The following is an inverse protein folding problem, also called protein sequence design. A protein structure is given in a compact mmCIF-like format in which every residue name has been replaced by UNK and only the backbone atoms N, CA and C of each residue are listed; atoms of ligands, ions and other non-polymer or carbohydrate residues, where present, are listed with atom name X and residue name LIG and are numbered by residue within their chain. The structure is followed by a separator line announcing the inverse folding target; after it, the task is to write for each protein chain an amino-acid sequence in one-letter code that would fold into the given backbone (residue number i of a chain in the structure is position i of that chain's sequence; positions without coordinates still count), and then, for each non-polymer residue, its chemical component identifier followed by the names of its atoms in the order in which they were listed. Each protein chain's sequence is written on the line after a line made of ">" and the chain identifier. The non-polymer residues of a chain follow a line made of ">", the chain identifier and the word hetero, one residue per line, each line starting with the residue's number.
data_IF_372409528703
#
_entry.id   IF_372409528703
#
_cell.length_a   1.000
_cell.length_b   1.000
_cell.length_c   1.000
_cell.angle_alpha   90.00
_cell.angle_beta   90.00
_cell.angle_gamma   90.00
#
_symmetry.space_group_name_H-M   'P 1'
#
loop_
_entity.id
_entity.type
_entity.pdbx_description
1 polymer ?
#
# COMPACT_ATOMS: atom_id res chain seq x y z
N UNK A 1 -11.46 -12.48 -7.07
CA UNK A 1 -11.50 -11.44 -6.26
C UNK A 1 -12.00 -11.23 -5.09
N UNK A 2 -11.90 -11.19 -4.14
CA UNK A 2 -11.93 -11.07 -2.86
C UNK A 2 -12.10 -9.46 -2.05
N UNK A 3 -12.65 -9.05 -1.67
CA UNK A 3 -12.48 -7.54 -1.25
C UNK A 3 -13.47 -6.80 0.14
N UNK A 4 -13.12 -6.07 0.79
CA UNK A 4 -13.62 -5.28 1.65
C UNK A 4 -13.89 -3.68 1.24
N UNK A 5 -14.67 -3.14 1.31
CA UNK A 5 -14.59 -1.52 0.71
C UNK A 5 -14.44 -0.63 1.65
N UNK A 6 -13.24 0.53 1.04
CA UNK A 6 -12.74 1.04 1.53
C UNK A 6 -11.72 1.86 0.69
N UNK A 7 -12.14 3.26 0.64
CA UNK A 7 -11.26 4.50 -0.39
C UNK A 7 -9.70 4.61 0.24
N UNK A 8 -8.69 4.34 -0.70
CA UNK A 8 -8.77 4.15 -2.37
C UNK A 8 -8.91 3.03 -3.03
N UNK A 9 -9.57 1.45 -2.22
CA UNK A 9 -9.43 0.59 -3.16
C UNK A 9 -10.55 -0.25 -3.39
N UNK A 10 -11.66 0.32 -3.57
CA UNK A 10 -13.00 0.20 -3.70
C UNK A 10 -13.36 0.03 -5.18
N UNK A 11 -13.16 0.81 -6.05
CA UNK A 11 -12.91 0.65 -7.60
C UNK A 11 -12.12 -0.14 -8.00
N UNK A 12 -11.52 -0.67 -7.71
CA UNK A 12 -10.72 -1.61 -8.58
C UNK A 12 -11.54 -3.14 -8.41
N UNK A 13 -12.39 -3.56 -7.01
CA UNK A 13 -13.40 -4.40 -6.71
C UNK A 13 -15.02 -3.98 -8.09
N UNK A 14 -15.48 -3.32 -7.74
CA UNK A 14 -16.33 -2.27 -8.20
C UNK A 14 -16.62 -2.27 -9.94
N UNK A 15 -14.88 -2.22 -10.59
CA UNK A 15 -14.70 -2.08 -11.75
C UNK A 15 -14.99 -3.77 -12.28
N UNK A 16 -14.10 -4.36 -11.76
CA UNK A 16 -14.13 -6.16 -11.87
C UNK A 16 -15.22 -6.65 -12.10
N UNK A 17 -16.57 -6.46 -11.37
CA UNK A 17 -17.62 -6.75 -11.03
C UNK A 17 -18.64 -6.42 -12.32
N UNK A 18 -18.41 -4.86 -12.67
CA UNK A 18 -19.08 -4.12 -13.55
C UNK A 18 -18.71 -5.04 -15.29
N UNK A 19 -17.30 -5.35 -15.03
CA UNK A 19 -16.48 -5.14 -16.25
C UNK A 19 -17.58 -7.05 -17.25
N UNK A 20 -17.84 -6.70 -18.53
CA UNK A 20 -18.37 -7.83 -19.14
C UNK A 20 -17.34 -8.76 -19.18
N UNK A 21 -16.36 -8.73 -19.77
CA UNK A 21 -15.52 -9.74 -19.52
C UNK A 21 -15.08 -10.42 -18.44
N UNK A 22 -15.33 -9.97 -17.44
CA UNK A 22 -15.03 -11.05 -15.61
C UNK A 22 -16.68 -11.55 -15.93
N UNK A 23 -17.12 -11.92 -16.49
CA UNK A 23 -18.41 -12.02 -16.42
C UNK A 23 -18.46 -13.24 -17.18
N UNK A 24 -17.77 -13.04 -18.70
CA UNK A 24 -17.57 -13.90 -19.48
C UNK A 24 -16.60 -15.02 -19.03
N UNK A 25 -16.00 -14.68 -18.75
CA UNK A 25 -14.46 -15.87 -17.68
C UNK A 25 -15.07 -16.25 -16.77
N UNK A 26 -15.81 -16.05 -16.42
CA UNK A 26 -16.49 -16.54 -14.84
C UNK A 26 -15.72 -16.48 -13.62
N UNK A 27 -15.10 -14.93 -13.82
CA UNK A 27 -14.50 -14.71 -12.41
C UNK A 27 -14.99 -14.19 -11.60
N UNK A 28 -15.39 -15.01 -10.44
CA UNK A 28 -15.63 -15.06 -9.34
C UNK A 28 -15.13 -13.25 -8.38
N UNK A 29 -15.91 -12.52 -8.20
CA UNK A 29 -15.69 -10.90 -7.68
C UNK A 29 -16.35 -11.05 -6.60
N UNK A 30 -15.83 -10.73 -5.21
CA UNK A 30 -17.44 -10.84 -4.13
C UNK A 30 -16.76 -9.68 -2.93
N UNK A 31 -17.60 -9.15 -2.20
CA UNK A 31 -17.47 -8.33 -1.30
C UNK A 31 -17.77 -9.08 -0.09
N UNK A 32 -16.41 -9.45 0.87
CA UNK A 32 -16.81 -9.93 1.83
C UNK A 32 -16.96 -9.41 3.68
N UNK A 33 -17.13 -9.70 4.43
CA UNK A 33 -18.02 -9.30 5.73
C UNK A 33 -16.86 -8.43 6.50
N UNK A 34 -15.57 -8.72 6.18
CA UNK A 34 -14.61 -8.39 6.60
C UNK A 34 -12.83 -8.46 5.93
N UNK A 35 -11.50 -7.53 5.85
CA UNK A 35 -10.80 -7.95 5.04
C UNK A 35 -10.01 -9.32 5.33
N UNK A 36 -9.97 -9.88 6.84
CA UNK A 36 -9.92 -11.08 7.88
C UNK A 36 -10.26 -12.24 6.74
N UNK A 37 -11.57 -12.12 6.25
CA UNK A 37 -12.73 -13.05 5.72
C UNK A 37 -12.30 -12.92 4.42
N UNK A 38 -11.73 -12.17 3.73
CA UNK A 38 -11.42 -11.87 2.09
C UNK A 38 -10.28 -12.46 1.80
N UNK A 39 -8.98 -12.38 3.11
CA UNK A 39 -7.83 -13.10 2.93
C UNK A 39 -7.82 -14.32 3.45
N UNK A 40 -8.78 -14.83 4.32
CA UNK A 40 -8.84 -15.87 4.09
C UNK A 40 -9.51 -17.47 3.26
N UNK A 41 -10.25 -16.43 2.64
CA UNK A 41 -10.96 -16.77 0.97
C UNK A 41 -9.96 -17.25 0.14
N UNK A 42 -9.30 -15.85 0.00
CA UNK A 42 -8.31 -15.63 -1.25
C UNK A 42 -7.04 -16.97 -1.05
N UNK A 43 -6.88 -16.74 0.36
CA UNK A 43 -6.07 -18.19 0.53
C UNK A 43 -6.21 -19.61 0.56
N UNK A 44 -7.59 -20.06 0.60
CA UNK A 44 -8.07 -21.10 0.34
C UNK A 44 -8.94 -21.44 -1.36
N UNK A 45 -8.67 -20.02 -1.86
CA UNK A 45 -8.94 -20.21 -3.39
C UNK A 45 -7.57 -20.54 -3.97
N UNK A 46 -5.97 -19.94 -3.38
CA UNK A 46 -5.01 -20.25 -3.82
C UNK A 46 -4.38 -21.36 -3.43
N UNK A 47 -5.03 -22.10 -2.40
CA UNK A 47 -4.57 -23.26 -1.85
C UNK A 47 -4.76 -24.36 -3.50
N UNK A 48 -6.51 -24.07 -3.89
CA UNK A 48 -7.42 -24.59 -5.14
C UNK A 48 -6.02 -24.49 -5.98
N UNK A 49 -5.44 -23.46 -6.43
CA UNK A 49 -4.85 -23.50 -7.61
C UNK A 49 -5.23 -22.33 -8.48
N UNK A 50 -5.82 -21.83 -8.02
CA UNK A 50 -6.71 -20.47 -8.42
C UNK A 50 -5.26 -19.35 -8.48
N UNK A 51 -5.44 -18.12 -9.14
CA UNK A 51 -4.75 -16.86 -9.01
C UNK A 51 -6.35 -16.10 -8.50
N UNK A 52 -5.67 -15.57 -7.18
CA UNK A 52 -6.56 -14.40 -6.71
C UNK A 52 -6.20 -13.29 -6.37
N UNK A 53 -7.16 -12.26 -6.15
CA UNK A 53 -6.80 -11.18 -5.98
C UNK A 53 -7.14 -10.34 -4.80
N UNK A 54 -6.54 -9.86 -3.52
CA UNK A 54 -7.33 -9.32 -2.46
C UNK A 54 -7.52 -7.87 -2.51
N UNK A 55 -8.61 -7.18 -2.41
CA UNK A 55 -8.71 -5.49 -2.43
C UNK A 55 -8.58 -5.24 -1.30
N UNK A 56 -8.01 -4.00 -0.36
CA UNK A 56 -8.50 -3.54 0.75
C UNK A 56 -7.78 -2.09 0.72
N UNK A 57 -8.08 -1.33 1.63
CA UNK A 57 -7.29 -0.51 2.46
C UNK A 57 -6.43 -0.66 3.28
N UNK A 58 -5.52 0.11 3.47
CA UNK A 58 -3.98 -0.09 4.43
C UNK A 58 -4.59 -0.56 6.28
N UNK A 59 -5.59 0.04 6.79
CA UNK A 59 -6.34 -0.11 7.39
C UNK A 59 -6.71 -1.76 7.75
N UNK A 60 -7.35 -2.16 6.54
CA UNK A 60 -7.94 -3.30 6.43
C UNK A 60 -6.47 -4.52 6.27
N UNK A 61 -5.23 -3.69 6.74
CA UNK A 61 -3.97 -4.78 6.65
C UNK A 61 -3.79 -5.22 8.01
N UNK A 62 -4.32 -4.45 8.55
CA UNK A 62 -4.36 -4.82 10.37
C UNK A 62 -5.17 -6.17 10.84
N UNK A 63 -6.58 -5.56 10.06
CA UNK A 63 -7.55 -7.21 10.36
C UNK A 63 -7.09 -8.61 10.27
N UNK A 64 -6.95 -8.00 8.68
CA UNK A 64 -6.14 -8.97 7.99
C UNK A 64 -4.76 -9.85 8.46
N UNK A 65 -4.60 -9.49 9.32
CA UNK A 65 -2.77 -9.23 9.70
C UNK A 65 -2.13 -10.79 9.92
N UNK A 66 -2.84 -11.39 10.60
CA UNK A 66 -3.00 -12.98 10.68
C UNK A 66 -2.94 -13.56 9.74
N UNK A 67 -4.23 -13.63 8.84
CA UNK A 67 -4.28 -14.38 7.69
C UNK A 67 -2.98 -13.96 6.52
N UNK A 68 -2.31 -12.97 6.61
CA UNK A 68 -1.19 -12.21 5.36
C UNK A 68 0.01 -12.92 6.23
N UNK A 69 0.49 -12.95 7.25
CA UNK A 69 2.00 -12.84 7.39
C UNK A 69 2.24 -14.73 7.72
N UNK A 70 0.58 -15.26 8.38
CA UNK A 70 0.55 -17.07 8.31
C UNK A 70 0.54 -17.70 6.73
N UNK A 71 0.14 -16.71 5.84
CA UNK A 71 0.01 -16.70 4.40
C UNK A 71 1.62 -16.97 3.80
N UNK A 72 2.25 -16.34 4.49
CA UNK A 72 4.12 -15.96 4.47
C UNK A 72 4.89 -17.70 4.36
N UNK A 73 4.01 -17.89 5.54
CA UNK A 73 4.69 -18.97 6.47
C UNK A 73 4.25 -20.39 6.05
N UNK A 74 2.77 -20.26 5.23
CA UNK A 74 2.41 -21.56 4.30
C UNK A 74 2.47 -21.57 2.98
N UNK A 75 3.01 -20.44 2.20
CA UNK A 75 2.81 -20.16 0.56
C UNK A 75 1.77 -20.29 0.43
N UNK A 76 2.04 -19.50 -0.99
CA UNK A 76 0.99 -19.62 -2.01
C UNK A 76 0.87 -21.17 -3.05
N UNK A 77 -0.25 -21.16 -3.45
CA UNK A 77 -0.32 -22.32 -4.59
C UNK A 77 -0.23 -22.03 -6.12
N UNK A 78 -1.83 -21.18 -5.69
CA UNK A 78 -2.11 -20.58 -7.49
C UNK A 78 -1.79 -18.77 -6.59
N UNK A 79 -1.65 -17.91 -7.60
CA UNK A 79 -0.82 -17.03 -7.64
C UNK A 79 -1.68 -15.82 -6.82
N UNK A 80 -1.00 -15.01 -5.21
CA UNK A 80 -2.03 -14.33 -4.41
C UNK A 80 -0.98 -13.58 -4.48
N UNK A 81 -1.95 -11.90 -4.80
CA UNK A 81 -2.00 -10.98 -5.08
C UNK A 81 -3.39 -10.03 -4.28
N UNK A 82 -1.61 -9.17 -2.79
CA UNK A 82 -3.45 -8.75 -1.82
C UNK A 82 -2.38 -7.00 -2.43
N UNK A 83 -3.89 -6.37 -2.29
CA UNK A 83 -3.54 -4.83 -2.66
C UNK A 83 -3.95 -4.07 -1.85
N UNK A 84 -3.46 -3.78 -1.22
CA UNK A 84 -3.31 -2.37 0.19
C UNK A 84 -3.07 -0.96 -0.21
N UNK A 85 -4.29 -0.43 -0.25
CA UNK A 85 -4.30 1.02 -1.03
C UNK A 85 -3.80 1.91 0.26
N UNK A 86 -2.74 3.07 0.29
CA UNK A 86 -2.80 3.60 1.33
C UNK A 86 -3.14 5.01 1.06
N UNK A 87 -3.40 5.62 2.18
CA UNK A 87 -3.71 6.61 2.22
C UNK A 87 -3.16 7.73 3.07
N UNK A 88 -1.79 8.21 2.39
CA UNK A 88 -0.98 9.57 3.08
C UNK A 88 -1.73 10.84 2.89
N UNK A 89 -1.62 11.66 4.08
CA UNK A 89 -2.74 12.67 4.52
C UNK A 89 -3.57 12.51 4.92
N UNK A 90 -3.98 11.31 5.22
CA UNK A 90 -5.55 10.93 5.84
C UNK A 90 -6.76 11.37 4.89
N UNK A 91 -6.88 11.44 3.74
CA UNK A 91 -8.00 12.35 3.17
C UNK A 91 -9.14 11.57 3.38
N UNK A 92 -9.45 10.47 3.85
CA UNK A 92 -10.89 9.50 3.77
C UNK A 92 -10.31 8.33 5.03
N UNK A 93 -9.32 8.13 5.98
CA UNK A 93 -8.92 7.38 7.24
C UNK A 93 -8.58 8.21 8.57
N UNK A 94 -8.67 7.05 9.12
CA UNK A 94 -8.39 7.46 10.72
C UNK A 94 -7.16 7.97 11.47
N UNK A 95 -6.16 6.97 10.36
CA UNK A 95 -4.97 7.00 10.64
C UNK A 95 -4.26 7.01 9.23
N UNK A 96 -2.83 7.37 9.44
CA UNK A 96 -1.88 6.61 8.43
C UNK A 96 -0.34 5.65 8.51
N UNK A 97 -0.52 5.08 7.71
CA UNK A 97 -0.09 3.39 7.54
C UNK A 97 0.79 3.48 6.67
N UNK A 98 1.47 3.05 6.26
CA UNK A 98 2.39 2.38 5.51
C UNK A 98 2.57 0.69 5.09
N UNK A 99 1.68 0.29 3.99
CA UNK A 99 1.74 -0.78 4.18
C UNK A 99 3.02 -1.85 3.59
N UNK A 100 4.17 -1.32 3.20
CA UNK A 100 5.30 -1.36 2.90
C UNK A 100 5.80 -2.58 4.74
N UNK A 101 5.35 -1.57 5.39
CA UNK A 101 6.01 -2.70 6.94
C UNK A 101 5.37 -3.99 7.10
N UNK A 102 4.31 -4.15 6.70
CA UNK A 102 3.65 -5.34 6.80
C UNK A 102 4.38 -6.80 5.63
N UNK A 103 4.48 -6.02 4.20
CA UNK A 103 5.49 -7.04 3.23
C UNK A 103 6.89 -7.53 4.35
N UNK A 104 7.25 -5.73 4.65
CA UNK A 104 8.99 -6.43 5.22
C UNK A 104 8.36 -7.31 6.48
N UNK A 105 7.87 -7.20 7.35
CA UNK A 105 7.56 -7.89 8.60
C UNK A 105 7.16 -9.36 8.26
N UNK A 106 6.18 -9.58 7.19
CA UNK A 106 6.38 -10.87 6.45
C UNK A 106 6.74 -11.44 5.78
N UNK A 107 7.84 -10.77 5.18
CA UNK A 107 9.43 -11.49 4.63
C UNK A 107 8.56 -11.74 3.89
N UNK A 108 8.03 -10.93 2.61
CA UNK A 108 6.58 -10.91 1.46
C UNK A 108 7.89 -9.86 -0.05
N UNK A 109 7.60 -10.64 -0.85
CA UNK A 109 7.97 -9.10 -1.85
C UNK A 109 6.80 -8.01 -2.03
N UNK A 110 7.02 -7.13 -2.38
CA UNK A 110 5.66 -5.96 -2.44
C UNK A 110 6.68 -5.23 -3.59
N UNK A 111 5.00 -5.02 -4.25
CA UNK A 111 5.48 -4.20 -5.43
C UNK A 111 4.86 -2.61 -5.33
N UNK A 112 5.02 -1.49 -5.46
CA UNK A 112 5.18 -0.33 -5.47
C UNK A 112 5.00 0.46 -6.88
N UNK A 113 4.12 -0.02 -7.64
CA UNK A 113 4.45 1.08 -8.97
C UNK A 113 4.59 2.39 -8.59
N UNK A 114 5.52 3.84 -9.11
CA UNK A 114 5.17 4.62 -9.53
C UNK A 114 4.03 5.34 -10.25
N UNK A 115 3.77 4.84 -11.32
CA UNK A 115 2.07 5.21 -12.05
C UNK A 115 1.24 4.28 -12.46
N UNK A 116 0.61 4.74 -13.55
CA UNK A 116 -0.12 3.66 -13.67
C UNK A 116 0.00 2.57 -14.40
N UNK A 117 0.85 2.66 -15.52
CA UNK A 117 1.04 1.94 -16.35
C UNK A 117 1.84 0.75 -15.63
N UNK A 118 2.56 1.37 -14.86
CA UNK A 118 3.62 0.59 -13.86
C UNK A 118 2.64 0.15 -13.31
N UNK A 119 1.42 0.21 -12.79
CA UNK A 119 0.45 -0.48 -12.29
C UNK A 119 -0.35 -1.25 -12.67
N UNK A 120 -0.11 -1.20 -13.91
CA UNK A 120 -1.12 -2.16 -15.29
C UNK A 120 -0.39 -3.77 -15.41
N UNK A 121 1.00 -2.85 -15.93
CA UNK A 121 1.76 -4.37 -16.32
C UNK A 121 2.02 -5.15 -14.56
N UNK A 122 2.41 -4.77 -13.32
CA UNK A 122 3.11 -5.13 -12.36
C UNK A 122 2.19 -5.87 -11.52
N UNK A 123 0.87 -6.13 -11.83
CA UNK A 123 -0.41 -6.51 -11.44
C UNK A 123 0.06 -8.52 -11.95
N UNK A 124 -0.04 -8.05 -13.14
CA UNK A 124 0.46 -9.36 -13.57
C UNK A 124 1.70 -9.92 -13.79
N UNK A 125 2.81 -9.32 -13.62
CA UNK A 125 4.12 -9.75 -13.19
C UNK A 125 3.44 -10.49 -11.52
N UNK A 126 3.17 -9.39 -10.87
CA UNK A 126 2.91 -9.98 -8.99
C UNK A 126 2.01 -11.58 -9.12
N UNK A 127 1.28 -12.00 -9.78
CA UNK A 127 0.60 -13.31 -10.77
C UNK A 127 1.91 -13.80 -10.80
N UNK A 128 2.23 -13.83 -11.54
CA UNK A 128 3.69 -14.69 -12.21
C UNK A 128 4.98 -14.99 -11.53
N UNK A 129 4.94 -13.75 -10.62
CA UNK A 129 6.08 -14.28 -9.39
C UNK A 129 5.66 -14.68 -7.84
N UNK A 130 4.08 -14.40 -7.90
CA UNK A 130 3.68 -15.18 -6.83
C UNK A 130 3.79 -16.75 -7.18
N UNK A 131 3.10 -17.26 -8.29
CA UNK A 131 3.30 -18.67 -8.77
C UNK A 131 4.66 -19.41 -8.52
N UNK A 132 5.35 -18.47 -9.47
CA UNK A 132 6.80 -19.43 -9.35
C UNK A 132 7.31 -19.36 -8.30
N UNK A 133 7.53 -18.30 -7.04
CA UNK A 133 8.15 -18.48 -5.78
C UNK A 133 7.23 -19.05 -4.87
N UNK A 134 5.81 -19.47 -5.25
CA UNK A 134 4.92 -19.85 -3.95
C UNK A 134 4.95 -19.20 -2.49
N UNK A 135 4.44 -17.77 -3.04
CA UNK A 135 4.74 -16.52 -2.11
C UNK A 135 3.48 -15.81 -2.27
N UNK A 136 2.98 -15.20 -1.07
CA UNK A 136 2.11 -14.21 -1.93
C UNK A 136 2.90 -12.94 -1.96
N UNK A 137 2.36 -11.82 -3.09
CA UNK A 137 2.96 -10.60 -3.35
C UNK A 137 2.37 -9.89 -2.56
N UNK A 138 2.58 -8.76 -2.19
CA UNK A 138 1.66 -7.33 -1.93
C UNK A 138 2.07 -6.49 -2.80
N UNK A 139 1.37 -5.19 -3.32
CA UNK A 139 1.21 -4.73 -3.55
C UNK A 139 0.33 -3.27 -3.25
N UNK A 140 1.58 -2.38 -2.99
CA UNK A 140 1.10 -1.46 -2.92
C UNK A 140 0.50 -0.17 -3.08
N UNK A 141 -0.56 0.96 -3.49
CA UNK A 141 -1.05 1.68 -4.28
C UNK A 141 -1.07 2.95 -2.93
N UNK A 142 -1.01 4.25 -4.06
CA UNK A 142 -1.44 5.31 -2.75
C UNK A 142 -2.54 5.89 -3.27
N UNK A 143 -3.64 6.68 -2.64
CA UNK A 143 -4.11 7.45 -2.98
C UNK A 143 -4.28 8.45 -4.17
N UNK A 144 -3.34 9.23 -4.66
CA UNK A 144 -3.13 10.28 -5.63
C UNK A 144 -2.62 9.15 -6.41
N UNK A 145 -2.25 8.02 -6.72
CA UNK A 145 -2.22 7.14 -7.88
C UNK A 145 -3.47 6.56 -8.25
N UNK A 146 -4.21 6.06 -6.91
CA UNK A 146 -5.80 5.57 -7.17
C UNK A 146 -6.55 6.84 -7.67
N UNK A 147 -6.46 7.93 -7.18
CA UNK A 147 -7.28 9.34 -7.98
C UNK A 147 -7.13 9.96 -8.99
N UNK A 148 -5.47 9.90 -10.08
CA UNK A 148 -5.08 9.98 -10.86
C UNK A 148 -5.38 9.46 -11.87
N UNK A 149 -5.82 10.19 -13.22
CA UNK A 149 -5.79 9.73 -14.16
C UNK A 149 -4.91 9.62 -15.34
N UNK A 150 -4.11 8.77 -15.62
CA UNK A 150 -3.02 8.76 -17.04
C UNK A 150 -3.48 7.86 -18.27
N UNK A 151 -2.98 8.20 -19.58
CA UNK A 151 -3.10 7.29 -20.85
C UNK A 151 -2.63 6.17 -20.68
N UNK A 152 -2.46 4.93 -20.51
CA UNK A 152 -2.07 3.47 -20.50
C UNK A 152 -2.05 2.55 -21.41
N UNK A 153 -0.74 2.26 -21.82
CA UNK A 153 -1.14 1.20 -23.07
C UNK A 153 -1.10 -0.27 -22.65
N UNK A 154 -2.37 -0.89 -22.80
CA UNK A 154 -2.82 -2.20 -22.92
C UNK A 154 -2.51 -3.17 -23.43
N UNK A 155 -2.20 -4.43 -22.97
CA UNK A 155 -1.74 -5.11 -23.73
C UNK A 155 -3.32 -5.85 -24.61
N UNK A 156 -3.49 -6.59 -25.52
CA UNK A 156 -4.34 -6.98 -26.46
C UNK A 156 -4.91 -8.47 -25.31
N UNK A 157 -6.24 -8.00 -25.31
CA UNK A 157 -7.12 -9.53 -24.53
C UNK A 157 -6.16 -10.79 -24.30
N UNK A 158 -5.61 -11.51 -23.46
CA UNK A 158 -5.01 -12.09 -23.16
C UNK A 158 -5.97 -14.18 -23.19
N UNK A 159 -5.35 -14.80 -24.07
CA UNK A 159 -6.34 -15.89 -23.62
C UNK A 159 -5.88 -16.34 -22.09
N UNK A 160 -7.40 -16.94 -21.95
CA UNK A 160 -7.67 -17.34 -20.91
C UNK A 160 -6.66 -18.80 -20.46
N UNK A 161 -5.51 -18.65 -19.55
CA UNK A 161 -4.96 -20.27 -18.99
C UNK A 161 -5.97 -20.51 -18.10
N UNK A 162 -6.06 -22.11 -18.22
CA UNK A 162 -6.11 -22.65 -17.23
C UNK A 162 -4.96 -23.38 -16.46
N UNK A 163 -4.48 -22.46 -15.70
CA UNK A 163 -3.68 -22.91 -14.83
C UNK A 163 -3.99 -23.77 -13.67
N UNK A 164 -3.51 -25.17 -13.74
CA UNK A 164 -3.67 -26.45 -13.11
C UNK A 164 -2.51 -26.30 -11.71
N UNK A 165 -2.30 -25.55 -10.78
CA UNK A 165 -0.78 -25.80 -9.74
C UNK A 165 -1.94 -27.37 -9.30
N UNK A 166 -0.94 -28.51 -8.67
CA UNK A 166 -1.62 -29.49 -8.04
C UNK A 166 -1.03 -29.12 -6.70
N UNK A 167 -1.91 -29.83 -5.74
CA UNK A 167 -1.60 -29.43 -3.88
C UNK A 167 0.21 -29.74 -3.49
N UNK A 168 0.37 -29.17 -2.88
CA UNK A 168 2.21 -29.81 -2.81
C UNK A 168 2.02 -31.24 -2.30
N UNK A 169 2.77 -31.80 -2.86
CA UNK A 169 3.51 -32.98 -2.80
C UNK A 169 3.71 -33.64 -0.94
N UNK A 170 3.82 -32.52 -0.21
CA UNK A 170 3.99 -32.48 1.28
C UNK A 170 2.43 -32.25 1.90
N UNK A 171 1.84 -33.11 2.61
CA UNK A 171 0.84 -32.90 3.11
C UNK A 171 0.61 -32.02 4.07
N UNK A 172 2.13 -32.00 4.84
CA UNK A 172 2.17 -30.80 5.82
C UNK A 172 2.43 -29.26 5.33
N UNK A 173 2.61 -28.80 3.93
CA UNK A 173 3.15 -28.04 3.23
C UNK A 173 1.95 -26.68 4.24
N UNK A 174 0.55 -26.96 4.24
CA UNK A 174 -0.36 -25.82 4.88
C UNK A 174 -1.05 -26.41 6.37
N UNK A 175 -0.15 -26.65 6.78
CA UNK A 175 -0.15 -27.06 8.16
C UNK A 175 1.09 -26.58 9.38
N UNK A 176 0.47 -25.71 10.07
CA UNK A 176 1.67 -24.80 10.84
C UNK A 176 1.40 -25.28 12.16
N UNK A 177 1.74 -26.80 12.54
CA UNK A 177 1.83 -27.19 13.28
C UNK A 177 3.67 -26.94 13.71
N UNK A 178 4.00 -26.60 15.16
CA UNK A 178 5.26 -25.69 15.69
C UNK A 178 6.45 -26.58 14.41
N UNK A 179 6.20 -27.61 14.52
CA UNK A 179 7.54 -28.02 13.90
C UNK A 179 7.39 -28.25 12.42
N UNK A 180 6.75 -28.13 11.51
CA UNK A 180 6.80 -27.44 10.58
C UNK A 180 6.80 -25.88 9.99
N UNK A 181 6.48 -25.05 11.09
CA UNK A 181 6.26 -23.88 10.90
C UNK A 181 7.72 -23.31 11.40
N UNK A 182 8.15 -23.94 12.62
CA UNK A 182 9.68 -24.16 12.55
C UNK A 182 10.72 -23.85 11.23
N UNK A 183 10.20 -24.89 10.42
CA UNK A 183 11.26 -25.31 9.31
C UNK A 183 10.88 -24.00 8.05
N UNK A 184 9.58 -23.58 8.36
CA UNK A 184 9.22 -22.76 6.68
C UNK A 184 9.33 -21.27 7.21
N UNK A 185 9.49 -21.23 8.13
CA UNK A 185 10.33 -20.02 8.59
C UNK A 185 11.52 -19.80 8.82
N UNK A 186 12.58 -20.57 9.08
CA UNK A 186 14.07 -20.87 8.35
C UNK A 186 13.81 -20.72 6.75
N UNK A 187 13.34 -21.68 6.18
CA UNK A 187 13.53 -21.64 4.74
C UNK A 187 12.66 -20.01 3.81
N UNK A 188 11.87 -19.51 4.74
CA UNK A 188 11.18 -18.11 4.40
C UNK A 188 12.48 -16.97 4.77
N UNK A 189 13.11 -16.98 5.98
CA UNK A 189 14.46 -16.31 5.71
C UNK A 189 15.67 -16.61 5.32
N UNK A 190 16.21 -17.77 4.38
CA UNK A 190 17.08 -18.22 3.30
C UNK A 190 15.99 -17.59 1.66
N UNK A 191 14.97 -17.62 1.72
CA UNK A 191 14.45 -17.23 0.46
C UNK A 191 14.46 -15.45 0.19
N UNK A 192 14.07 -15.07 1.45
CA UNK A 192 14.23 -13.02 1.16
C UNK A 192 15.58 -12.75 0.85
N UNK A 193 16.29 -13.61 1.22
CA UNK A 193 17.89 -13.33 0.38
C UNK A 193 17.75 -13.25 -1.11
N UNK A 194 17.38 -14.22 -1.19
CA UNK A 194 16.64 -14.58 -3.08
C UNK A 194 15.79 -13.58 -3.42
N UNK A 195 14.44 -13.22 -2.85
CA UNK A 195 13.55 -12.24 -3.70
C UNK A 195 14.87 -10.86 -3.55
N UNK A 196 15.59 -10.41 -2.39
CA UNK A 196 16.54 -9.09 -2.60
C UNK A 196 16.92 -9.37 -3.87
N UNK A 197 17.96 -10.38 -4.25
CA UNK A 197 18.46 -10.50 -5.67
C UNK A 197 17.54 -10.56 -6.67
N UNK A 198 16.54 -10.61 -6.44
CA UNK A 198 15.48 -10.51 -7.89
C UNK A 198 15.02 -9.28 -7.84
N UNK A 199 14.94 -8.23 -7.18
CA UNK A 199 14.74 -7.04 -7.13
C UNK A 199 15.94 -6.42 -7.26
N UNK A 200 16.84 -6.48 -7.14
CA UNK A 200 18.38 -6.04 -7.63
C UNK A 200 18.66 -6.29 -9.35
N UNK A 201 17.59 -7.23 -9.32
CA UNK A 201 18.06 -7.90 -11.27
C UNK A 201 16.41 -7.53 -11.59
N UNK A 202 15.60 -6.25 -11.33
CA UNK A 202 14.39 -6.19 -11.81
C UNK A 202 14.74 -5.04 -12.49
N UNK A 203 13.86 -5.18 -13.90
CA UNK A 203 14.32 -3.60 -14.37
C UNK A 203 13.08 -2.48 -13.93
N UNK A 204 11.90 -3.07 -13.30
CA UNK A 204 11.71 -1.90 -12.33
C UNK A 204 12.05 -1.46 -11.62
N UNK A 205 13.18 -2.08 -10.44
CA UNK A 205 14.15 -1.16 -10.32
C UNK A 205 15.51 -0.37 -10.46
N UNK A 206 14.97 0.65 -11.83
CA UNK A 206 16.03 1.12 -12.88
C UNK A 206 17.14 2.40 -12.05
N UNK A 207 18.40 2.17 -12.41
CA UNK A 207 19.55 2.55 -12.20
C UNK A 207 20.00 3.94 -13.42
N UNK A 208 19.98 5.10 -12.92
CA UNK A 208 20.50 5.63 -13.86
C UNK A 208 21.79 6.44 -13.09
N UNK A 209 22.77 6.94 -14.15
CA UNK A 209 24.18 7.37 -13.13
C UNK A 209 24.09 8.95 -12.75
N UNK A 210 23.99 9.26 -13.82
CA UNK A 210 23.50 10.98 -13.20
C UNK A 210 25.26 11.69 -13.94
N UNK A 211 25.17 12.32 -13.98
CA UNK A 211 26.58 13.35 -14.21
C UNK A 211 26.93 13.89 -13.32
N UNK A 212 26.09 14.64 -12.18
CA UNK A 212 26.55 14.93 -11.01
C UNK A 212 26.29 14.36 -10.01
N UNK A 213 27.74 14.05 -9.20
CA UNK A 213 27.52 12.68 -7.96
C UNK A 213 27.64 13.78 -6.78
N UNK A 214 27.32 15.00 -6.59
CA UNK A 214 26.87 15.55 -5.53
C UNK A 214 26.01 14.93 -4.46
N UNK A 215 24.89 14.55 -4.96
CA UNK A 215 24.31 14.28 -4.43
C UNK A 215 23.28 12.89 -5.05
N UNK A 216 22.90 11.66 -4.34
CA UNK A 216 22.56 10.43 -5.12
C UNK A 216 20.92 10.61 -4.73
N UNK A 217 20.21 10.27 -5.40
CA UNK A 217 18.71 10.29 -4.78
C UNK A 217 18.09 8.86 -5.16
N UNK A 218 17.54 8.00 -3.99
CA UNK A 218 16.59 7.00 -3.60
C UNK A 218 15.21 7.47 -3.94
N UNK A 219 14.39 7.33 -5.09
CA UNK A 219 13.21 7.23 -4.95
C UNK A 219 11.98 5.95 -5.49
N UNK A 220 11.36 5.92 -4.63
CA UNK A 220 10.31 4.78 -4.35
C UNK A 220 8.78 5.24 -4.69
N UNK A 221 8.41 4.09 -5.59
CA UNK A 221 7.31 4.53 -5.96
C UNK A 221 6.72 5.75 -6.54
N UNK A 222 5.31 6.05 -6.58
CA UNK A 222 5.36 7.75 -6.82
C UNK A 222 6.14 8.77 -6.54
N UNK A 223 7.13 8.85 -5.38
CA UNK A 223 7.74 9.62 -5.45
C UNK A 223 8.89 9.70 -6.65
N UNK A 224 9.45 8.64 -7.26
CA UNK A 224 10.01 9.00 -8.52
C UNK A 224 9.34 9.63 -9.60
N UNK A 225 8.06 9.68 -9.77
CA UNK A 225 7.50 10.70 -10.65
C UNK A 225 7.45 11.97 -9.70
N UNK A 226 6.96 12.52 -8.63
CA UNK A 226 7.30 13.74 -7.86
C UNK A 226 8.55 14.26 -8.42
N UNK A 227 9.90 13.17 -8.89
CA UNK A 227 11.45 13.90 -8.81
C UNK A 227 11.34 14.49 -10.45
N UNK A 228 10.83 13.39 -11.33
CA UNK A 228 10.86 13.55 -12.22
C UNK A 228 10.03 14.29 -13.24
N UNK A 229 8.77 14.82 -12.19
CA UNK A 229 8.08 16.27 -13.10
C UNK A 229 9.12 17.37 -12.72
N UNK A 230 10.07 17.53 -11.69
CA UNK A 230 11.30 18.86 -11.52
C UNK A 230 12.28 18.69 -12.09
N UNK A 231 12.44 17.44 -13.09
CA UNK A 231 13.49 17.75 -14.14
C UNK A 231 13.20 17.13 -15.84
N UNK A 232 12.19 17.38 -15.76
CA UNK A 232 11.53 17.02 -17.50
C UNK A 232 12.54 16.84 -18.91
N UNK A 233 13.62 17.42 -18.74
CA UNK A 233 14.68 16.99 -19.40
C UNK A 233 15.56 15.88 -18.90
N UNK A 234 15.47 15.28 -17.98
CA UNK A 234 16.38 14.24 -17.35
C UNK A 234 17.36 14.81 -16.18
N UNK A 235 17.22 14.20 -14.81
CA UNK A 235 17.93 14.49 -13.47
C UNK A 235 19.40 14.27 -13.16
N UNK A 236 19.88 15.24 -13.03
CA UNK A 236 21.43 15.21 -13.41
C UNK A 236 22.36 14.93 -12.44
N UNK A 237 21.41 14.24 -11.56
CA UNK A 237 22.21 13.62 -10.26
C UNK A 237 21.87 11.65 -10.34
N UNK A 238 22.53 10.72 -10.21
CA UNK A 238 22.45 9.24 -9.76
C UNK A 238 20.94 9.06 -9.16
N UNK A 239 20.40 8.33 -9.70
CA UNK A 239 18.67 8.05 -9.26
C UNK A 239 18.78 6.60 -9.24
N UNK A 240 18.14 6.05 -8.52
CA UNK A 240 17.86 4.76 -7.98
C UNK A 240 16.31 5.28 -8.42
N UNK A 241 15.58 4.47 -8.66
CA UNK A 241 14.26 4.51 -8.86
C UNK A 241 13.64 3.13 -8.48
N UNK A 242 12.83 2.81 -7.31
CA UNK A 242 12.83 1.66 -6.20
C UNK A 242 11.45 1.46 -6.64
N UNK A 243 10.82 0.79 -7.05
CA UNK A 243 9.21 -0.19 -7.46
C UNK A 243 9.13 -1.78 -7.28
N UNK A 244 9.89 -2.62 -6.33
CA UNK A 244 9.88 -3.98 -5.96
C UNK A 244 10.88 -3.97 -4.43
N UNK A 245 10.60 -4.41 -3.92
CA UNK A 245 10.72 -4.86 -2.24
C UNK A 245 11.27 -6.58 -2.22
N UNK A 246 11.98 -6.68 -1.83
CA UNK A 246 12.99 -6.34 -0.49
C UNK A 246 14.03 -5.13 -1.15
N UNK A 247 14.84 -4.53 -0.05
CA UNK A 247 14.98 -2.98 -1.00
C UNK A 247 16.54 -3.44 -2.07
N UNK A 248 16.58 -3.25 -2.63
CA UNK A 248 18.01 -3.25 -3.69
C UNK A 248 19.38 -3.14 -2.90
N UNK A 249 20.17 -3.54 -2.33
CA UNK A 249 20.90 -3.06 -1.62
C UNK A 249 22.08 -2.76 -2.34
N UNK A 250 22.04 -3.66 -3.16
CA UNK A 250 23.70 -3.88 -4.18
C UNK A 250 23.79 -1.87 -4.75
N UNK A 251 22.52 -1.57 -5.92
CA UNK A 251 22.66 -0.46 -6.29
C UNK A 251 22.86 0.93 -5.51
N UNK A 252 22.21 0.35 -4.36
CA UNK A 252 22.23 1.86 -2.95
C UNK A 252 23.94 1.96 -3.19
N UNK A 253 24.24 0.99 -2.14
CA UNK A 253 25.98 0.82 -1.91
C UNK A 253 26.78 1.19 -2.77
N UNK A 254 26.58 0.80 -4.76
CA UNK A 254 26.89 1.82 -5.71
C UNK A 254 26.61 2.88 -5.59
N UNK A 255 25.45 3.52 -4.97
CA UNK A 255 25.45 4.86 -5.42
C UNK A 255 26.47 5.22 -4.28
N UNK A 256 26.10 4.56 -2.84
CA UNK A 256 26.65 5.49 -1.48
C UNK A 256 28.70 5.58 -1.60
N UNK A 257 28.96 4.87 -2.23
CA UNK A 257 30.31 4.89 -2.53
C UNK A 257 30.59 6.19 -3.33
N UNK A 258 29.66 6.54 -4.58
CA UNK A 258 29.99 7.79 -5.31
C UNK A 258 29.74 8.89 -5.27
N UNK A 259 28.46 8.77 -4.15
CA UNK A 259 27.84 10.23 -3.54
C UNK A 259 28.12 9.98 -2.16
N UNK A 260 28.51 11.78 -1.73
CA UNK A 260 28.42 12.21 -0.17
C UNK A 260 27.05 12.46 0.83
N UNK A 261 25.99 12.38 -0.52
CA UNK A 261 24.67 12.83 0.16
C UNK A 261 23.76 11.44 -0.53
N UNK A 262 22.78 11.25 0.03
CA UNK A 262 21.69 10.85 -0.55
C UNK A 262 20.31 10.96 0.19
N UNK A 263 19.50 11.66 -1.01
CA UNK A 263 18.37 12.08 -0.40
C UNK A 263 17.11 10.79 -0.75
N UNK A 264 16.73 10.50 0.10
CA UNK A 264 15.29 9.34 -0.16
C UNK A 264 14.19 9.86 -0.20
N UNK A 265 13.54 9.80 -1.51
CA UNK A 265 11.87 10.44 -1.76
C UNK A 265 11.22 8.98 -1.31
N UNK A 266 10.63 9.36 -0.16
CA UNK A 266 9.69 7.67 0.13
C UNK A 266 7.98 8.03 -0.05
N UNK A 267 7.02 7.56 -0.31
CA UNK A 267 5.57 8.19 0.34
C UNK A 267 5.11 7.29 1.63
N UNK A 268 4.44 7.80 2.65
CA UNK A 268 4.76 6.99 3.55
C UNK A 268 5.25 7.29 4.87
N UNK A 269 5.98 5.93 5.51
CA UNK A 269 7.23 6.05 6.66
C UNK A 269 8.29 6.04 6.16
N UNK A 270 9.25 6.70 6.97
CA UNK A 270 10.61 6.45 6.19
C UNK A 270 11.44 4.79 6.05
N UNK A 271 10.65 4.00 5.94
CA UNK A 271 10.80 2.64 5.51
C UNK A 271 12.62 2.36 5.39
N UNK A 272 12.73 3.20 3.95
CA UNK A 272 14.07 2.88 3.11
C UNK A 272 15.01 3.71 3.76
N UNK A 273 14.45 4.74 4.31
CA UNK A 273 15.76 5.78 4.89
C UNK A 273 16.39 5.41 6.09
N UNK A 274 15.59 4.49 7.12
CA UNK A 274 15.99 3.54 8.05
C UNK A 274 16.75 2.77 7.73
N UNK A 275 16.00 1.53 6.63
CA UNK A 275 17.08 0.86 6.58
C UNK A 275 18.63 1.54 5.62
N UNK A 276 18.01 2.23 4.91
CA UNK A 276 19.58 2.99 4.60
C UNK A 276 20.80 3.08 5.61
N UNK A 277 20.00 3.91 6.15
CA UNK A 277 20.79 4.65 7.88
C UNK A 277 21.60 3.37 8.50
N UNK A 278 20.52 2.31 8.96
CA UNK A 278 21.42 0.90 9.03
C UNK A 278 22.38 0.43 8.42
N UNK A 279 22.22 -0.10 6.90
CA UNK A 279 22.97 -0.72 6.26
C UNK A 279 24.17 0.04 5.84
N UNK A 280 24.16 1.42 6.36
CA UNK A 280 25.68 2.30 5.71
C UNK A 280 26.34 2.47 7.45
N UNK A 281 25.60 2.39 8.29
CA UNK A 281 26.46 2.20 9.78
C UNK A 281 27.29 0.92 9.23
N UNK A 282 26.85 -0.25 8.99
CA UNK A 282 27.44 -1.43 9.29
C UNK A 282 29.00 -1.80 8.38
N UNK A 283 29.49 -0.47 7.46
CA UNK A 283 30.03 -0.39 6.55
C UNK A 283 31.29 0.76 7.03
N UNK A 284 31.58 0.51 8.18
CA UNK A 284 33.21 1.23 8.73
C UNK A 284 33.60 2.28 8.37
N UNK A 285 33.65 2.62 6.65
CA UNK A 285 33.98 3.20 6.47
C UNK A 285 33.22 4.16 5.74
N UNK A 286 32.22 4.39 5.48
CA UNK A 286 30.95 4.98 4.59
C UNK A 286 30.38 6.45 5.13
N UNK A 287 31.08 7.42 4.94
CA UNK A 287 30.77 8.66 5.64
C UNK A 287 29.43 9.41 4.76
N UNK A 288 28.21 8.82 4.30
CA UNK A 288 27.09 9.59 3.62
C UNK A 288 26.22 9.79 4.44
N UNK A 289 26.09 11.20 3.94
CA UNK A 289 24.82 12.02 4.73
C UNK A 289 23.54 11.63 4.19
N UNK A 290 22.50 11.07 4.60
CA UNK A 290 21.45 10.34 4.50
C UNK A 290 19.96 11.82 4.79
N UNK A 291 19.34 12.09 3.62
CA UNK A 291 18.79 13.27 3.82
C UNK A 291 16.98 12.49 3.54
N UNK A 292 16.28 12.91 4.53
CA UNK A 292 14.48 13.02 3.74
C UNK A 292 13.35 12.89 4.83
N UNK A 293 12.53 11.59 5.13
CA UNK A 293 11.80 12.80 6.25
C UNK A 293 12.12 12.83 7.28
N UNK A 294 13.21 11.83 8.21
CA UNK A 294 14.14 11.90 9.52
C UNK A 294 14.93 12.86 9.66
N UNK A 295 15.39 13.51 9.00
CA UNK A 295 15.49 14.69 9.61
C UNK A 295 15.48 16.32 8.53
N UNK A 296 13.47 15.86 8.22
CA UNK A 296 12.96 17.21 8.28
C UNK A 296 13.16 17.57 6.73
N UNK A 297 13.94 17.28 5.97
CA UNK A 297 14.47 17.89 4.40
C UNK A 297 13.20 17.84 3.26
N UNK A 298 12.21 16.53 3.67
CA UNK A 298 11.12 16.26 3.79
C UNK A 298 9.84 16.19 4.67
N UNK A 299 8.35 16.19 4.15
CA UNK A 299 7.59 16.28 5.32
C UNK A 299 7.49 14.85 6.29
N UNK A 300 7.71 14.43 7.35
CA UNK A 300 7.53 13.93 8.21
C UNK A 300 6.27 12.89 8.17
N UNK A 301 5.68 13.43 8.01
CA UNK A 301 4.15 12.69 7.28
C UNK A 301 3.35 13.53 7.02
N UNK A 302 2.40 12.50 6.22
CA UNK A 302 1.16 13.15 4.52
C UNK A 302 2.07 12.87 3.94
N UNK A 303 1.31 13.19 2.62
CA UNK A 303 1.97 13.09 1.11
C UNK A 303 2.51 13.99 0.71
N UNK A 304 3.72 13.51 -0.47
CA UNK A 304 4.42 14.36 -1.01
C UNK A 304 3.68 14.82 -1.90
N UNK A 305 4.16 15.27 -2.73
CA UNK A 305 4.07 16.11 -3.95
C UNK A 305 5.30 16.87 -4.61
N UNK A 306 5.38 17.60 -6.06
CA UNK A 306 6.38 17.77 -6.36
C UNK A 306 7.27 18.85 -5.60
N UNK A 307 6.51 20.01 -5.73
CA UNK A 307 6.83 20.88 -4.49
C UNK A 307 7.71 20.86 -3.29
N UNK A 308 7.19 19.72 -2.72
CA UNK A 308 7.91 19.33 -1.49
C UNK A 308 9.23 18.65 -1.64
N UNK A 309 9.13 17.96 -3.28
CA UNK A 309 10.60 17.33 -4.02
C UNK A 309 11.30 18.00 -4.00
N UNK A 310 10.48 19.81 -4.97
CA UNK A 310 11.64 20.33 -5.03
C UNK A 310 12.29 21.33 -4.03
N UNK A 311 11.59 21.66 -3.33
CA UNK A 311 11.89 22.20 -1.81
C UNK A 311 13.05 21.43 -1.25
N UNK A 312 12.91 20.33 -1.33
CA UNK A 312 14.36 19.36 -0.83
C UNK A 312 15.47 19.55 -1.45
N UNK A 313 15.53 19.52 -2.87
CA UNK A 313 16.56 19.80 -4.16
C UNK A 313 17.27 20.73 -3.56
N UNK A 314 16.40 21.88 -2.92
CA UNK A 314 16.96 23.41 -3.32
C UNK A 314 17.09 24.16 -4.14
N UNK A 315 15.65 23.38 -4.58
CA UNK A 315 15.52 24.80 -5.92
C UNK A 315 14.50 25.80 -5.87
N UNK A 316 14.12 26.78 -5.99
CA UNK A 316 13.22 27.93 -6.33
C UNK A 316 11.69 27.43 -6.93
N UNK A 317 11.00 27.99 -5.70
CA UNK A 317 9.76 27.50 -5.80
C UNK A 317 9.13 27.72 -7.05
N UNK A 318 7.87 26.95 -7.86
CA UNK A 318 7.22 27.26 -8.81
C UNK A 318 6.50 28.34 -8.87
N UNK A 319 6.28 29.24 -9.55
CA UNK A 319 5.39 30.47 -9.63
C UNK A 319 3.93 30.08 -9.24
N UNK A 320 3.10 29.97 -8.29
CA UNK A 320 2.28 29.55 -7.71
C UNK A 320 1.05 30.28 -8.27
N UNK A 321 0.30 29.26 -9.24
CA UNK A 321 -0.89 30.30 -9.79
C UNK A 321 -1.62 30.32 -8.68
N UNK A 322 -2.60 31.40 -8.52
CA UNK A 322 -3.11 32.14 -7.21
C UNK A 322 -3.73 31.00 -7.36
N UNK A 323 -4.30 30.82 -5.98
CA UNK A 323 -5.74 29.82 -5.39
C UNK A 323 -7.15 30.62 -6.66
N UNK A 324 -7.42 29.13 -7.00
CA UNK A 324 -8.56 29.69 -7.97
C UNK A 324 -10.10 29.54 -6.88
N UNK A 325 -10.33 30.93 -7.10
CA UNK A 325 -11.56 30.62 -6.42
C UNK A 325 -13.34 30.13 -7.07
N UNK A 326 -12.92 29.56 -7.89
CA UNK A 326 -13.87 28.23 -8.55
C UNK A 326 -14.54 27.31 -7.75
N UNK A 327 -13.37 26.60 -7.20
CA UNK A 327 -13.92 25.46 -6.08
C UNK A 327 -14.25 25.95 -4.85
N UNK A 328 -15.66 26.11 -4.58
CA UNK A 328 -16.40 26.18 -3.05
C UNK A 328 -15.85 24.99 -2.24
N UNK A 329 -15.62 25.09 -1.01
CA UNK A 329 -15.28 23.56 0.13
C UNK A 329 -16.60 22.74 -0.01
N UNK A 330 -15.98 21.56 0.13
CA UNK A 330 -17.17 20.48 0.39
C UNK A 330 -17.44 19.62 1.72
N UNK A 331 -17.42 20.03 2.58
CA UNK A 331 -16.91 19.49 3.85
C UNK A 331 -17.69 18.24 4.36
N UNK A 332 -17.35 17.35 4.42
CA UNK A 332 -18.09 15.91 4.68
C UNK A 332 -19.24 15.99 5.34
N UNK A 333 -20.17 15.28 4.63
CA UNK A 333 -21.77 15.23 5.33
C UNK A 333 -22.44 13.89 5.03
N UNK A 334 -23.23 13.98 6.27
CA UNK A 334 -24.22 13.05 5.79
C UNK A 334 -25.13 13.33 4.55
N UNK A 335 -25.50 12.28 3.63
CA UNK A 335 -26.11 12.92 2.30
C UNK A 335 -27.06 12.88 2.71
N UNK A 336 -28.08 13.67 1.68
CA UNK A 336 -29.99 13.65 1.55
C UNK A 336 -30.42 12.73 2.01
N UNK A 337 -31.52 12.26 2.65
CA UNK A 337 -32.33 11.35 3.41
C UNK A 337 -31.51 9.45 3.12
N UNK A 338 -30.26 9.76 4.03
CA UNK A 338 -29.43 8.95 4.65
C UNK A 338 -30.52 8.78 5.81
N UNK A 339 -30.58 7.47 6.39
CA UNK A 339 -30.83 7.18 7.30
C UNK A 339 -30.21 7.44 8.85
N UNK A 340 -28.98 7.38 8.73
CA UNK A 340 -27.91 8.17 9.76
C UNK A 340 -28.54 9.41 10.33
N UNK A 341 -28.85 10.46 9.41
CA UNK A 341 -29.17 11.90 9.54
C UNK A 341 -30.49 11.36 11.13
N UNK A 342 -31.57 10.51 10.51
CA UNK A 342 -32.52 10.20 11.22
C UNK A 342 -32.74 9.28 12.52
N UNK A 343 -31.57 8.69 12.46
CA UNK A 343 -30.78 7.76 13.86
C UNK A 343 -30.66 8.96 14.70
N UNK A 344 -29.43 9.52 14.49
CA UNK A 344 -28.57 10.62 15.14
C UNK A 344 -29.62 11.85 15.61
N UNK A 345 -30.83 11.97 14.79
CA UNK A 345 -31.82 12.99 15.26
C UNK A 345 -32.65 12.05 16.86
N UNK A 346 -33.02 11.06 16.25
CA UNK A 346 -33.49 10.10 17.20
C UNK A 346 -32.73 10.26 18.50
N UNK A 347 -31.40 9.73 18.22
CA UNK A 347 -30.75 9.44 19.43
C UNK A 347 -30.30 11.09 20.45
N UNK A 348 -30.20 11.85 19.63
CA UNK A 348 -30.21 12.97 20.29
C UNK A 348 -31.30 13.24 21.13
N UNK A 349 -32.51 13.48 21.04
CA UNK A 349 -33.50 13.39 21.58
C UNK A 349 -33.40 12.19 23.01
N UNK A 350 -32.95 11.37 22.60
CA UNK A 350 -32.87 10.34 24.03
C UNK A 350 -31.50 10.90 24.72
N UNK A 351 -30.57 11.48 24.44
CA UNK A 351 -29.70 11.85 25.21
C UNK A 351 -29.72 13.34 26.13
N UNK A 352 -30.55 14.07 25.61
CA UNK A 352 -30.86 15.43 26.13
C UNK A 352 -32.11 14.71 27.36
N UNK A 353 -32.16 13.38 27.56
CA UNK A 353 -32.73 13.05 28.63
C UNK A 353 -31.71 11.95 29.72
N UNK A 354 -30.56 11.92 29.24
CA UNK A 354 -29.92 10.95 30.02
C UNK A 354 -28.71 11.71 30.20
N UNK A 355 -28.32 12.36 29.38
CA UNK A 355 -26.78 13.38 29.96
C UNK A 355 -26.43 14.08 31.30
N UNK A 356 -25.71 13.93 31.98
CA UNK A 356 -24.64 13.64 31.32
C UNK A 356 -24.06 12.17 31.72
N UNK A 357 -24.87 11.57 32.06
CA UNK A 357 -23.93 10.00 32.75
C UNK A 357 -23.83 9.12 30.99
N UNK A 358 -24.69 9.39 29.89
CA UNK A 358 -24.29 8.67 28.74
C UNK A 358 -23.38 8.44 28.04
N UNK A 359 -22.97 7.74 27.07
CA UNK A 359 -21.74 7.91 26.65
C UNK A 359 -21.87 6.90 25.07
N UNK A 360 -21.68 7.66 24.39
CA UNK A 360 -21.85 6.61 23.31
C UNK A 360 -20.70 6.35 22.31
N UNK A 361 -20.57 5.02 22.10
CA UNK A 361 -19.90 4.51 21.55
C UNK A 361 -19.86 4.55 19.68
N UNK A 362 -18.92 4.83 18.79
CA UNK A 362 -19.37 4.94 17.24
C UNK A 362 -18.34 4.10 16.63
N UNK A 363 -18.18 3.51 15.76
CA UNK A 363 -17.04 3.13 14.88
C UNK A 363 -17.17 4.00 13.61
N UNK A 364 -15.75 3.93 12.47
CA UNK A 364 -15.50 4.53 11.33
C UNK A 364 -16.28 4.06 10.66
N UNK A 365 -16.67 4.76 9.93
CA UNK A 365 -17.84 4.70 8.43
C UNK A 365 -18.58 5.71 8.48
N UNK A 366 -19.46 5.79 7.32
CA UNK A 366 -19.75 7.00 6.78
C UNK A 366 -20.91 8.15 8.09
N UNK A 367 -21.09 7.09 9.34
CA UNK A 367 -21.66 7.47 10.86
C UNK A 367 -20.89 8.05 11.43
N UNK A 368 -19.23 7.96 11.21
CA UNK A 368 -18.84 8.96 11.87
C UNK A 368 -18.97 10.45 11.82
N UNK A 369 -19.85 10.59 10.49
CA UNK A 369 -20.48 11.94 10.02
C UNK A 369 -21.39 12.83 11.42
N UNK A 370 -21.86 11.59 11.93
CA UNK A 370 -22.89 12.05 13.15
C UNK A 370 -21.87 12.94 14.35
N UNK A 371 -20.58 13.08 14.37
CA UNK A 371 -20.02 14.05 15.38
C UNK A 371 -20.10 14.91 14.58
N UNK A 372 -20.32 15.47 13.46
CA UNK A 372 -20.09 17.13 13.03
C UNK A 372 -21.55 17.50 13.35
N UNK A 373 -21.07 18.86 12.78
CA UNK A 373 -22.55 19.77 12.89
C UNK A 373 -23.67 18.78 12.26
N UNK A 374 -25.09 19.10 12.73
CA UNK A 374 -25.38 19.56 13.56
C UNK A 374 -25.96 18.41 15.21
N UNK A 375 -25.46 17.10 14.77
CA UNK A 375 -25.77 16.01 15.62
C UNK A 375 -24.95 16.49 16.51
N UNK A 376 -23.33 15.46 16.71
CA UNK A 376 -22.33 15.94 17.97
C UNK A 376 -22.76 14.88 18.48
N UNK A 377 -23.34 13.62 18.46
CA UNK A 377 -24.03 12.53 18.54
C UNK A 377 -23.55 11.31 19.23
N UNK A 378 -22.03 11.32 19.55
CA UNK A 378 -21.72 10.33 20.45
C UNK A 378 -20.26 10.82 20.81
N UNK A 379 -19.57 10.48 21.46
CA UNK A 379 -18.03 10.83 22.50
C UNK A 379 -16.97 9.46 22.10
N UNK A 380 -16.71 8.65 20.98
CA UNK A 380 -15.70 7.94 20.48
C UNK A 380 -16.02 7.62 19.35
N UNK A 381 -15.22 7.28 18.24
CA UNK A 381 -15.07 6.76 16.86
C UNK A 381 -13.18 6.54 16.84
N UNK A 382 -12.95 5.22 16.98
CA UNK A 382 -11.72 4.58 17.24
C UNK A 382 -10.96 4.14 16.05
N UNK A 383 -11.88 2.48 15.59
CA UNK A 383 -12.08 1.87 14.70
C UNK A 383 -12.61 1.42 14.23
N UNK A 384 -12.82 0.41 13.16
CA UNK A 384 -14.05 -0.31 12.02
C UNK A 384 -14.10 -1.41 13.12
N UNK A 385 -15.51 -1.52 14.02
CA UNK A 385 -16.16 -2.49 14.88
C UNK A 385 -15.96 -2.14 16.26
N UNK A 386 -14.99 -1.67 16.86
CA UNK A 386 -15.05 -1.15 18.16
C UNK A 386 -16.20 -0.56 19.00
N UNK A 387 -17.64 -0.17 18.60
CA UNK A 387 -18.30 0.50 19.42
C UNK A 387 -18.84 -0.77 19.92
N UNK A 388 -19.79 -1.67 19.74
CA UNK A 388 -20.12 -2.60 20.17
C UNK A 388 -19.00 -3.50 21.74
N UNK A 389 -17.91 -3.70 20.92
CA UNK A 389 -17.27 -3.83 22.18
C UNK A 389 -16.76 -3.38 23.19
N UNK A 390 -16.69 -1.81 22.72
CA UNK A 390 -16.33 -0.77 24.07
C UNK A 390 -17.40 -0.32 24.67
N UNK A 391 -18.68 -0.61 24.37
CA UNK A 391 -19.49 -0.31 25.12
C UNK A 391 -20.44 -1.53 26.28
N UNK A 392 -19.68 -2.23 26.06
CA UNK A 392 -19.80 -3.38 27.73
C UNK A 392 -18.52 -3.21 28.52
#
# INVERSE_FOLDING_TARGET
>A
VYAYPGTPSTEITEYIQGHPLARERGIHCTWSTNEKTAMESALGMSYSGKRVLVCMKHVGMNVCADAFVNSAITGANGGLVVVACDDPSQHSSQNEQDSRFYADFAMVPCFEPSDQEEAYHMVREAFEYSEKNHIPVLMRLTTRMAHSRAVVTTDDILEQNEIRYPAPERASAWVTLPANAKKRVRELADEILRFREDSEKSSDNSYAPGTDTSLGIVACGIGYNYLMENYPEGCPFPVLKVTRYPFPKKQVMDMAERCGKILVIEEGQPLIEEKLRGLLYDEKNCKVEIKGRLDGTLPRTGELDPDSVRKALGMEPLVACGKSEVPVPRPPALCQGCGHRDFYTALNVVLEKYEPSARVFSDIGCYTLGYLPPFKAFHTCVEMGASITMSV
#
